data_IF_227116705716
#
_entry.id   IF_227116705716
#
_cell.length_a   1.000
_cell.length_b   1.000
_cell.length_c   1.000
_cell.angle_alpha   90.00
_cell.angle_beta   90.00
_cell.angle_gamma   90.00
#
_symmetry.space_group_name_H-M   'P 1'
#
loop_
_entity.id
_entity.type
_entity.pdbx_description
1 polymer ?
#
# COMPACT_ATOMS: atom_id res chain seq x y z
N UNK A 1 -18.39 -16.27 4.98
CA UNK A 1 -17.60 -14.94 5.20
C UNK A 1 -17.55 -14.57 7.04
N UNK A 2 -18.95 -14.43 7.77
CA UNK A 2 -19.52 -14.21 8.89
C UNK A 2 -18.91 -14.95 10.17
N UNK A 3 -19.63 -16.51 9.77
CA UNK A 3 -19.15 -17.82 10.63
C UNK A 3 -17.81 -17.72 10.57
N UNK A 4 -16.88 -17.59 9.19
CA UNK A 4 -15.45 -17.79 9.36
C UNK A 4 -14.60 -16.59 10.20
N UNK A 5 -15.27 -15.34 9.90
CA UNK A 5 -14.87 -14.22 10.42
C UNK A 5 -14.94 -14.74 12.22
N UNK A 6 -15.93 -15.17 12.44
CA UNK A 6 -16.01 -15.54 13.88
C UNK A 6 -15.14 -16.09 14.96
N UNK A 7 -14.75 -17.00 13.34
CA UNK A 7 -13.85 -18.29 14.32
C UNK A 7 -12.23 -18.03 14.43
N UNK A 8 -11.95 -17.26 13.30
CA UNK A 8 -10.81 -16.48 12.79
C UNK A 8 -10.72 -15.78 14.23
N UNK A 9 -11.75 -14.85 14.70
CA UNK A 9 -11.45 -13.62 16.12
C UNK A 9 -11.61 -15.07 17.46
N UNK A 10 -12.05 -15.63 17.23
CA UNK A 10 -12.16 -16.88 18.55
C UNK A 10 -10.85 -17.36 18.46
N UNK A 11 -10.46 -17.93 17.85
CA UNK A 11 -8.79 -18.40 17.41
C UNK A 11 -7.60 -16.81 17.85
N UNK A 12 -7.77 -16.29 17.69
CA UNK A 12 -6.88 -15.07 17.31
C UNK A 12 -7.07 -14.73 18.98
N UNK A 13 -8.11 -14.79 19.66
CA UNK A 13 -8.52 -15.31 21.23
C UNK A 13 -7.82 -15.39 22.04
N UNK A 14 -7.49 -16.39 21.60
CA UNK A 14 -6.54 -17.75 21.75
C UNK A 14 -5.24 -17.68 21.61
N UNK A 15 -4.75 -17.30 20.90
CA UNK A 15 -3.43 -17.27 20.42
C UNK A 15 -2.92 -17.79 19.46
N UNK A 16 -4.08 -19.15 19.06
CA UNK A 16 -3.69 -20.21 18.53
C UNK A 16 -4.14 -19.84 16.96
N UNK A 17 -4.03 -18.78 15.90
CA UNK A 17 -4.05 -19.37 14.64
C UNK A 17 -2.71 -19.51 13.98
N UNK A 18 -3.40 -20.56 13.11
CA UNK A 18 -2.09 -21.18 12.51
C UNK A 18 -1.99 -20.55 10.67
N UNK A 19 -0.73 -21.14 9.60
CA UNK A 19 -0.72 -20.49 8.80
C UNK A 19 -2.26 -21.15 7.72
N UNK A 20 -2.17 -21.86 7.89
CA UNK A 20 -3.27 -22.82 6.98
C UNK A 20 -4.58 -21.79 7.32
N UNK A 21 -5.05 -21.62 8.18
CA UNK A 21 -6.35 -20.70 8.44
C UNK A 21 -5.90 -18.97 8.01
N UNK A 22 -4.67 -18.52 7.13
CA UNK A 22 -4.78 -17.54 6.49
C UNK A 22 -4.58 -18.00 5.30
N UNK A 23 -3.90 -19.19 5.08
CA UNK A 23 -3.83 -20.01 3.58
C UNK A 23 -3.64 -20.77 3.69
N UNK A 24 -5.03 -21.76 3.40
CA UNK A 24 -5.01 -23.63 3.59
C UNK A 24 -5.02 -23.98 1.96
N UNK A 25 -3.92 -25.48 1.67
CA UNK A 25 -3.60 -26.11 0.90
C UNK A 25 -4.62 -25.78 0.18
N UNK A 26 -6.15 -26.10 0.31
CA UNK A 26 -7.46 -26.48 -0.20
C UNK A 26 -8.13 -24.76 -1.20
N UNK A 27 -7.98 -24.00 -0.31
CA UNK A 27 -7.98 -22.48 -0.81
C UNK A 27 -6.60 -22.14 -1.95
N UNK A 28 -5.70 -22.40 -1.74
CA UNK A 28 -4.58 -22.49 -2.78
C UNK A 28 -4.41 -23.07 -4.03
N UNK A 29 -5.13 -24.59 -4.05
CA UNK A 29 -5.61 -25.56 -5.04
C UNK A 29 -6.62 -24.69 -5.47
N UNK A 30 -7.53 -24.16 -4.81
CA UNK A 30 -9.01 -23.21 -5.37
C UNK A 30 -8.55 -22.43 -6.76
N UNK A 31 -7.54 -21.58 -5.70
CA UNK A 31 -7.15 -20.37 -6.91
C UNK A 31 -6.62 -20.89 -7.90
N UNK A 32 -5.34 -21.98 -8.04
CA UNK A 32 -4.78 -22.31 -9.16
C UNK A 32 -5.22 -22.83 -10.30
N UNK A 33 -7.03 -23.80 -9.64
CA UNK A 33 -7.58 -24.26 -10.56
C UNK A 33 -8.49 -22.83 -11.22
N UNK A 34 -9.14 -21.83 -10.53
CA UNK A 34 -9.81 -20.80 -11.05
C UNK A 34 -9.40 -20.47 -12.05
N UNK A 35 -7.75 -20.17 -11.72
CA UNK A 35 -6.99 -19.30 -13.11
C UNK A 35 -6.09 -20.00 -13.91
N UNK A 36 -6.65 -21.20 -14.10
CA UNK A 36 -6.08 -22.42 -15.01
C UNK A 36 -4.77 -22.40 -15.23
N UNK A 37 -3.95 -22.56 -13.95
CA UNK A 37 -2.41 -22.46 -13.66
C UNK A 37 -2.32 -23.81 -12.71
N UNK A 38 -1.81 -25.25 -14.11
CA UNK A 38 -1.85 -26.28 -13.49
C UNK A 38 -0.53 -26.48 -14.41
N UNK A 39 0.03 -27.77 -14.40
CA UNK A 39 1.20 -29.08 -15.12
C UNK A 39 0.86 -29.80 -15.76
N UNK A 40 0.53 -30.05 -16.68
CA UNK A 40 -0.01 -30.60 -17.61
C UNK A 40 1.02 -31.79 -17.49
N UNK A 41 2.01 -31.91 -17.14
CA UNK A 41 3.21 -32.82 -16.91
C UNK A 41 3.96 -32.54 -16.23
N UNK A 42 4.44 -33.30 -15.19
CA UNK A 42 5.62 -33.78 -14.48
C UNK A 42 6.81 -32.39 -14.75
N UNK A 43 7.73 -31.37 -14.06
CA UNK A 43 8.43 -30.32 -14.50
C UNK A 43 9.15 -30.68 -13.34
N UNK A 44 10.36 -30.25 -13.54
CA UNK A 44 11.63 -30.11 -12.58
C UNK A 44 11.51 -28.44 -12.04
N UNK A 45 10.66 -27.46 -12.35
CA UNK A 45 10.19 -26.21 -11.82
C UNK A 45 8.28 -27.00 -11.82
N UNK A 46 7.97 -27.36 -11.07
CA UNK A 46 6.22 -27.25 -11.29
C UNK A 46 5.98 -25.68 -10.53
N UNK A 47 4.59 -25.39 -11.15
CA UNK A 47 3.50 -24.43 -11.01
C UNK A 47 3.90 -23.65 -9.66
N UNK A 48 3.04 -24.66 -8.68
CA UNK A 48 3.28 -24.26 -7.50
C UNK A 48 4.83 -24.38 -6.64
N UNK A 49 5.39 -24.52 -6.80
CA UNK A 49 7.13 -24.36 -6.68
C UNK A 49 7.29 -22.96 -7.18
N UNK A 50 7.29 -22.96 -8.40
CA UNK A 50 7.34 -21.47 -8.83
C UNK A 50 6.75 -20.00 -8.03
N UNK A 51 5.43 -20.71 -7.70
CA UNK A 51 5.03 -19.59 -7.37
C UNK A 51 5.27 -18.99 -6.28
N UNK A 52 6.31 -19.95 -5.26
CA UNK A 52 6.03 -19.53 -4.10
C UNK A 52 7.86 -19.18 -3.72
N UNK A 53 8.88 -19.63 -5.19
CA UNK A 53 10.08 -19.01 -5.27
C UNK A 53 9.74 -17.57 -5.38
N UNK A 54 8.76 -17.50 -6.35
CA UNK A 54 8.74 -16.13 -7.35
C UNK A 54 8.49 -15.06 -5.32
N UNK A 55 7.66 -15.42 -4.59
CA UNK A 55 6.71 -14.88 -3.30
C UNK A 55 8.54 -14.56 -2.45
N UNK A 56 8.93 -15.55 -2.26
CA UNK A 56 10.00 -15.50 -1.51
C UNK A 56 11.54 -14.94 -1.78
N UNK A 57 11.54 -14.97 -3.32
CA UNK A 57 12.11 -13.93 -4.18
C UNK A 57 12.41 -12.21 -3.97
N UNK A 58 10.86 -12.08 -3.66
CA UNK A 58 11.11 -10.62 -3.36
C UNK A 58 11.64 -10.32 -2.17
N UNK A 59 12.53 -9.28 -2.31
CA UNK A 59 13.40 -8.77 -1.19
C UNK A 59 14.82 -9.39 -1.36
N UNK A 60 14.55 -10.05 -2.01
CA UNK A 60 16.34 -11.12 -2.30
C UNK A 60 17.40 -9.97 -3.06
N UNK A 61 18.33 -9.75 -2.75
CA UNK A 61 19.48 -8.90 -2.47
C UNK A 61 20.35 -9.48 -4.18
N UNK A 62 20.73 -10.63 -3.67
CA UNK A 62 21.02 -11.76 -5.05
C UNK A 62 20.38 -11.72 -6.40
N UNK A 63 18.99 -11.65 -6.41
CA UNK A 63 17.83 -11.04 -7.39
C UNK A 63 18.42 -10.29 -8.54
N UNK A 64 19.44 -9.20 -7.39
CA UNK A 64 19.17 -7.80 -8.68
C UNK A 64 20.22 -7.78 -9.77
N UNK A 65 19.01 -7.55 -11.00
CA UNK A 65 19.44 -6.96 -12.16
C UNK A 65 19.36 -8.29 -13.19
N UNK A 66 19.29 -9.34 -12.90
CA UNK A 66 19.46 -10.71 -13.89
C UNK A 66 18.92 -11.96 -13.75
N UNK A 67 18.11 -12.69 -15.13
CA UNK A 67 17.66 -13.87 -14.64
C UNK A 67 18.35 -14.91 -14.07
N UNK A 68 19.40 -15.08 -14.27
CA UNK A 68 20.14 -16.05 -14.12
C UNK A 68 20.81 -15.74 -12.56
N UNK A 69 20.57 -14.83 -11.88
CA UNK A 69 20.47 -14.35 -10.21
C UNK A 69 19.24 -15.20 -9.72
N UNK A 70 18.10 -14.62 -10.32
CA UNK A 70 16.52 -15.73 -10.06
C UNK A 70 17.14 -17.16 -9.94
N UNK A 71 17.29 -17.62 -11.00
CA UNK A 71 17.81 -19.07 -11.16
C UNK A 71 18.96 -19.62 -10.07
N UNK A 72 19.77 -18.53 -9.95
CA UNK A 72 20.23 -19.12 -8.93
C UNK A 72 19.76 -19.27 -7.59
N UNK A 73 19.04 -18.46 -6.93
CA UNK A 73 18.13 -18.24 -6.07
C UNK A 73 17.07 -20.02 -5.82
N UNK A 74 16.91 -20.05 -6.99
CA UNK A 74 15.41 -21.00 -7.29
C UNK A 74 16.69 -22.24 -7.41
N UNK A 75 17.83 -22.85 -7.93
CA UNK A 75 18.53 -23.79 -7.57
C UNK A 75 18.88 -23.98 -6.27
N UNK A 76 19.18 -22.93 -5.40
CA UNK A 76 19.37 -23.02 -3.74
C UNK A 76 18.39 -23.51 -3.05
N UNK A 77 17.33 -22.95 -3.00
CA UNK A 77 15.96 -22.88 -2.65
C UNK A 77 15.34 -24.47 -3.51
N UNK A 78 15.78 -25.02 -4.38
CA UNK A 78 15.22 -26.31 -4.62
C UNK A 78 16.09 -27.69 -4.27
N UNK A 79 17.67 -27.20 -4.13
CA UNK A 79 18.63 -28.19 -3.22
C UNK A 79 17.75 -28.28 -1.62
N UNK A 80 17.67 -27.17 -1.79
CA UNK A 80 16.95 -27.79 -0.23
C UNK A 80 15.72 -28.02 -0.06
N UNK A 81 14.87 -27.90 -0.65
CA UNK A 81 13.44 -28.72 -0.70
C UNK A 81 13.76 -29.98 -1.28
N UNK A 82 14.32 -30.37 -2.21
CA UNK A 82 14.35 -31.40 -2.53
C UNK A 82 15.88 -32.29 -2.72
N UNK A 83 16.20 -32.95 -1.30
CA UNK A 83 17.83 -32.92 -1.29
C UNK A 83 17.95 -34.70 -2.22
N UNK A 84 16.74 -34.97 -2.19
CA UNK A 84 16.82 -36.44 -3.09
C UNK A 84 16.76 -36.18 -4.48
N UNK A 85 16.37 -35.19 -4.69
CA UNK A 85 16.41 -35.08 -6.71
C UNK A 85 17.47 -34.24 -7.02
N UNK A 86 18.20 -34.77 -7.73
CA UNK A 86 19.43 -34.16 -8.66
C UNK A 86 19.05 -33.20 -9.58
N UNK A 87 18.04 -31.62 -9.28
CA UNK A 87 18.27 -30.77 -9.56
C UNK A 87 18.82 -29.95 -9.47
N UNK A 88 20.49 -30.22 -10.66
CA UNK A 88 21.14 -29.77 -10.66
C UNK A 88 21.27 -28.40 -11.47
N UNK A 89 20.84 -28.27 -12.12
CA UNK A 89 20.54 -27.46 -13.13
C UNK A 89 18.70 -26.93 -13.92
N UNK A 90 18.44 -25.47 -13.69
CA UNK A 90 17.53 -25.00 -14.09
C UNK A 90 17.70 -23.92 -15.31
N UNK A 91 17.23 -24.00 -16.52
CA UNK A 91 17.58 -23.69 -17.91
C UNK A 91 16.99 -21.83 -17.85
N UNK A 92 17.36 -21.15 -18.29
CA UNK A 92 16.98 -19.54 -18.31
C UNK A 92 15.48 -19.70 -19.38
N UNK A 93 15.48 -20.86 -20.01
CA UNK A 93 14.16 -21.55 -20.41
C UNK A 93 12.66 -21.56 -20.06
N UNK A 94 13.58 -22.56 -19.07
CA UNK A 94 12.10 -22.66 -17.80
C UNK A 94 12.02 -21.53 -17.26
N UNK A 95 12.25 -21.09 -17.23
CA UNK A 95 12.22 -19.74 -15.91
C UNK A 95 11.70 -19.00 -17.09
N UNK A 96 12.11 -18.41 -17.91
CA UNK A 96 11.55 -17.39 -18.49
C UNK A 96 9.71 -18.00 -19.19
N UNK A 97 9.50 -19.05 -19.37
CA UNK A 97 8.59 -19.68 -20.08
C UNK A 97 7.57 -19.63 -18.59
N UNK A 98 7.99 -19.86 -17.47
CA UNK A 98 7.10 -19.82 -16.51
C UNK A 98 6.98 -17.93 -15.78
N UNK A 99 7.68 -17.31 -16.14
CA UNK A 99 6.98 -15.85 -15.70
C UNK A 99 6.87 -15.27 -17.25
N UNK A 100 6.16 -15.95 -18.81
CA UNK A 100 5.45 -15.85 -19.57
C UNK A 100 4.11 -16.17 -19.45
N UNK A 101 3.94 -17.58 -18.85
CA UNK A 101 2.45 -18.14 -19.18
C UNK A 101 2.00 -18.53 -17.59
N UNK A 102 2.79 -18.85 -16.82
CA UNK A 102 1.83 -18.49 -15.29
C UNK A 102 1.18 -17.12 -15.48
N UNK A 103 -0.07 -17.37 -15.33
CA UNK A 103 -1.05 -15.95 -14.97
C UNK A 103 -0.72 -15.52 -13.79
N UNK A 104 -0.47 -14.25 -14.60
CA UNK A 104 -0.21 -13.30 -12.77
C UNK A 104 -1.39 -12.82 -12.00
N UNK A 105 -2.62 -13.33 -12.56
CA UNK A 105 -4.07 -12.80 -11.92
C UNK A 105 -4.36 -13.90 -10.89
N UNK A 106 -3.32 -15.17 -10.92
CA UNK A 106 -3.64 -15.91 -9.58
C UNK A 106 -2.74 -15.40 -8.67
N UNK A 107 -1.56 -14.45 -9.24
CA UNK A 107 -0.81 -14.23 -7.61
C UNK A 107 -1.34 -12.63 -7.26
N UNK A 108 -2.33 -12.00 -8.26
CA UNK A 108 -3.51 -10.86 -7.74
C UNK A 108 -4.77 -11.78 -6.94
N UNK A 109 -5.07 -12.74 -7.40
CA UNK A 109 -6.08 -13.69 -6.50
C UNK A 109 -5.43 -13.97 -5.18
N UNK A 110 -4.73 -14.45 -4.58
CA UNK A 110 -4.06 -14.76 -3.95
C UNK A 110 -3.83 -13.55 -2.67
N UNK A 111 -3.55 -12.55 -3.54
CA UNK A 111 -2.83 -11.13 -2.82
C UNK A 111 -4.32 -10.70 -2.31
N UNK A 112 -5.73 -10.87 -2.60
CA UNK A 112 -6.69 -9.96 -2.29
C UNK A 112 -7.41 -10.72 -1.28
N UNK A 113 -7.00 -12.52 -1.47
CA UNK A 113 -7.70 -13.86 -0.67
C UNK A 113 -6.60 -13.31 1.07
N UNK A 114 -5.55 -13.55 0.69
CA UNK A 114 -4.83 -12.55 2.11
C UNK A 114 -4.97 -11.76 2.77
N UNK A 115 -4.83 -10.59 1.56
CA UNK A 115 -5.80 -9.22 2.42
C UNK A 115 -7.33 -9.00 2.83
N UNK A 116 -7.95 -9.93 2.64
CA UNK A 116 -9.51 -10.32 3.65
C UNK A 116 -9.01 -10.94 4.76
N UNK A 117 -8.25 -11.85 4.86
CA UNK A 117 -7.58 -12.46 6.58
C UNK A 117 -7.17 -11.27 7.08
N UNK A 118 -6.07 -10.41 6.33
CA UNK A 118 -5.65 -9.54 7.05
C UNK A 118 -6.14 -8.72 7.81
N UNK A 119 -7.23 -8.22 7.33
CA UNK A 119 -8.46 -7.76 7.76
C UNK A 119 -9.04 -7.93 8.77
N UNK A 120 -9.13 -9.25 8.97
CA UNK A 120 -10.24 -10.14 10.20
C UNK A 120 -8.85 -10.27 11.10
N UNK A 121 -7.58 -10.49 10.81
CA UNK A 121 -6.95 -10.52 11.91
C UNK A 121 -6.65 -8.61 12.59
N UNK A 122 -6.75 -7.82 11.75
CA UNK A 122 -6.65 -6.26 12.89
C UNK A 122 -7.70 -6.07 13.34
N UNK A 123 -8.64 -6.77 12.62
CA UNK A 123 -10.28 -6.70 13.99
C UNK A 123 -10.55 -5.04 13.73
N UNK A 124 -11.56 -4.41 14.19
CA UNK A 124 -11.62 -3.05 14.70
C UNK A 124 -10.54 -2.17 15.54
N UNK A 125 -9.82 -1.30 15.23
CA UNK A 125 -9.25 -0.82 16.10
C UNK A 125 -9.80 0.54 16.36
N UNK A 126 -9.50 1.35 17.26
CA UNK A 126 -9.30 2.27 17.81
C UNK A 126 -8.42 3.09 17.49
N UNK A 127 -8.68 4.09 16.44
CA UNK A 127 -7.73 4.92 15.54
C UNK A 127 -8.20 6.05 15.80
N UNK A 128 -8.31 6.44 17.03
CA UNK A 128 -8.38 8.18 17.43
C UNK A 128 -9.37 9.03 16.20
N UNK A 129 -9.35 10.14 15.39
CA UNK A 129 -9.70 10.78 14.47
C UNK A 129 -9.69 9.55 13.57
N UNK A 130 -9.31 8.69 13.13
CA UNK A 130 -8.77 7.86 11.75
C UNK A 130 -10.26 7.20 11.61
N UNK A 131 -10.66 6.60 13.04
CA UNK A 131 -11.56 5.95 13.47
C UNK A 131 -13.17 6.57 13.05
N UNK A 132 -13.10 7.52 12.99
CA UNK A 132 -14.75 8.42 12.56
C UNK A 132 -15.24 8.14 11.45
N UNK A 133 -13.97 7.87 10.23
CA UNK A 133 -13.97 7.16 9.27
C UNK A 133 -14.43 5.93 8.93
N UNK A 134 -15.38 5.38 7.85
CA UNK A 134 -15.54 3.75 7.60
C UNK A 134 -13.88 3.46 7.74
N UNK A 135 -13.22 4.08 6.38
CA UNK A 135 -11.37 4.27 6.06
C UNK A 135 -11.04 5.03 5.74
N UNK A 136 -9.68 5.35 5.55
CA UNK A 136 -9.03 6.33 5.63
C UNK A 136 -7.68 6.06 4.20
N UNK A 137 -7.84 6.23 3.47
CA UNK A 137 -6.61 6.35 2.37
C UNK A 137 -6.12 7.13 1.27
N UNK A 138 -4.73 6.90 1.50
CA UNK A 138 -3.79 7.71 0.54
C UNK A 138 -3.84 7.25 -0.76
N UNK A 139 -3.92 8.14 -1.58
CA UNK A 139 -3.50 8.06 -2.72
C UNK A 139 -2.27 8.78 -3.70
N UNK A 140 -1.24 7.90 -4.18
CA UNK A 140 -0.63 8.14 -4.91
C UNK A 140 0.61 7.38 -5.44
N UNK A 141 0.84 8.44 -6.97
CA UNK A 141 1.99 7.11 -7.88
C UNK A 141 3.19 7.36 -7.28
N UNK A 142 3.69 5.77 -7.85
CA UNK A 142 5.23 5.75 -8.00
C UNK A 142 5.55 5.20 -9.44
N UNK A 143 6.78 5.72 -10.18
CA UNK A 143 7.34 5.26 -10.70
C UNK A 143 8.42 4.46 -10.86
N UNK A 144 8.98 3.42 -11.68
CA UNK A 144 9.96 2.36 -11.53
C UNK A 144 10.11 2.14 -13.35
N UNK A 145 11.80 2.50 -13.18
CA UNK A 145 12.28 2.23 -14.61
C UNK A 145 12.23 1.17 -15.04
N UNK A 146 11.99 0.78 -16.38
CA UNK A 146 11.57 -0.77 -17.33
C UNK A 146 12.93 -1.51 -17.79
N UNK A 147 13.30 -2.67 -18.05
CA UNK A 147 13.95 -2.84 -19.14
C UNK A 147 13.77 -1.97 -20.81
N UNK A 148 14.46 -1.43 -21.31
CA UNK A 148 14.07 -1.17 -22.72
C UNK A 148 13.41 -1.86 -23.72
N UNK A 149 13.65 -2.89 -23.46
CA UNK A 149 12.36 -4.05 -24.52
C UNK A 149 10.94 -4.13 -23.89
N UNK A 150 10.85 -3.56 -22.62
CA UNK A 150 9.28 -3.35 -22.47
C UNK A 150 8.98 -1.90 -23.00
N UNK A 151 9.70 -1.01 -23.90
CA UNK A 151 8.87 0.37 -24.63
C UNK A 151 8.02 -0.41 -25.79
N UNK A 152 6.86 0.10 -25.87
CA UNK A 152 5.92 -0.07 -26.39
C UNK A 152 4.90 -0.53 -25.15
N UNK A 153 5.26 -1.32 -24.23
CA UNK A 153 4.28 -1.45 -23.69
C UNK A 153 3.88 -0.73 -22.50
N UNK A 154 5.77 -0.55 -21.66
CA UNK A 154 5.10 0.39 -20.71
C UNK A 154 6.17 1.68 -20.95
N UNK A 155 5.56 2.64 -21.84
CA UNK A 155 5.97 4.12 -22.24
C UNK A 155 6.28 5.02 -21.11
N UNK A 156 7.75 5.35 -21.42
CA UNK A 156 8.39 6.50 -20.23
C UNK A 156 8.11 7.69 -20.76
N UNK A 157 8.56 9.19 -20.09
CA UNK A 157 8.06 10.25 -20.44
C UNK A 157 9.47 10.71 -21.29
N UNK A 158 10.53 10.09 -21.21
CA UNK A 158 11.37 9.75 -21.60
C UNK A 158 11.83 9.01 -23.16
N UNK A 159 11.33 9.45 -24.47
CA UNK A 159 11.58 8.19 -25.45
C UNK A 159 12.70 7.56 -25.88
N UNK A 160 12.14 6.27 -25.93
CA UNK A 160 13.50 5.08 -26.31
C UNK A 160 13.24 4.50 -24.53
N UNK A 161 12.94 5.36 -23.43
CA UNK A 161 13.00 4.47 -21.96
C UNK A 161 11.92 3.24 -21.72
N UNK A 162 11.72 2.49 -21.12
CA UNK A 162 10.47 2.11 -20.37
C UNK A 162 10.55 2.27 -19.16
N UNK A 163 8.98 2.55 -18.29
CA UNK A 163 8.97 2.56 -17.16
C UNK A 163 7.65 2.93 -16.84
N UNK A 164 7.21 1.75 -15.91
CA UNK A 164 5.44 1.89 -15.44
C UNK A 164 5.45 3.05 -13.81
N UNK A 165 4.18 2.89 -13.83
CA UNK A 165 3.79 3.99 -13.34
C UNK A 165 2.47 2.93 -12.46
N UNK A 166 3.12 2.87 -11.08
CA UNK A 166 2.39 2.13 -9.78
C UNK A 166 1.06 3.02 -9.13
N UNK A 167 -0.39 3.20 -9.84
CA UNK A 167 -1.15 4.08 -8.74
C UNK A 167 -1.64 3.50 -8.44
N UNK A 168 -1.47 3.59 -6.40
CA UNK A 168 -2.01 3.15 -5.26
C UNK A 168 -2.97 3.78 -4.07
N UNK A 169 -3.79 3.24 -4.30
CA UNK A 169 -5.16 3.63 -2.71
C UNK A 169 -4.83 2.46 -2.00
N UNK A 170 -3.76 2.91 -0.53
CA UNK A 170 -3.07 2.48 0.15
C UNK A 170 -4.55 2.74 1.70
N UNK A 171 -4.70 1.98 2.22
CA UNK A 171 -5.49 2.21 3.54
C UNK A 171 -4.48 2.56 4.25
N UNK A 172 -4.84 3.83 5.37
CA UNK A 172 -4.12 3.66 6.38
C UNK A 172 -4.13 2.69 7.47
N UNK A 173 -5.43 2.59 7.68
CA UNK A 173 -6.46 1.48 8.89
C UNK A 173 -5.41 0.89 8.79
N UNK A 174 -5.25 -0.66 7.77
CA UNK A 174 -4.69 -1.37 7.74
C UNK A 174 -3.46 -1.57 7.22
N UNK A 175 -2.91 -1.00 6.88
CA UNK A 175 -1.35 -0.28 6.44
C UNK A 175 -1.07 -0.93 5.16
N UNK A 176 -1.96 -1.49 3.71
CA UNK A 176 -1.99 -2.42 3.04
C UNK A 176 -2.78 -1.38 1.89
N UNK A 177 -2.15 -2.16 0.60
CA UNK A 177 -2.86 -1.68 -0.62
C UNK A 177 -3.84 -2.21 -0.93
N UNK A 178 -5.27 -1.41 -1.04
CA UNK A 178 -6.80 -2.05 -1.30
C UNK A 178 -7.05 -1.86 -3.10
N UNK A 179 -6.22 -0.85 -3.21
CA UNK A 179 -6.32 -0.73 -4.94
C UNK A 179 -4.86 -0.74 -5.61
N UNK A 180 -4.44 -1.26 -6.82
CA UNK A 180 -3.61 -1.42 -7.59
C UNK A 180 -3.66 -1.14 -8.89
N UNK A 181 -3.17 0.14 -9.66
CA UNK A 181 -3.50 -0.28 -11.45
C UNK A 181 -2.30 0.28 -11.77
N UNK A 182 -1.09 -0.61 -12.77
CA UNK A 182 -0.38 -0.65 -12.89
C UNK A 182 -0.38 0.07 -14.91
N UNK A 183 0.19 1.12 -14.85
CA UNK A 183 0.01 1.61 -15.96
C UNK A 183 1.85 2.24 -16.78
N UNK A 184 1.72 2.72 -17.64
CA UNK A 184 2.61 3.31 -18.64
C UNK A 184 3.52 4.25 -17.61
N UNK A 185 4.61 4.96 -17.49
CA UNK A 185 4.99 6.02 -16.99
C UNK A 185 4.18 7.53 -17.06
N UNK A 186 4.26 7.07 -18.35
CA UNK A 186 3.78 8.30 -19.22
C UNK A 186 2.11 9.15 -19.10
N UNK A 187 1.27 8.04 -18.00
CA UNK A 187 -0.10 8.26 -18.19
C UNK A 187 -0.45 8.90 -16.81
N UNK A 188 -1.06 10.16 -17.09
CA UNK A 188 -1.21 11.39 -15.93
C UNK A 188 -1.91 10.55 -14.62
N UNK A 189 -1.54 10.77 -13.38
CA UNK A 189 -2.10 10.21 -12.63
C UNK A 189 -4.20 10.74 -12.48
N UNK A 190 -4.49 11.73 -12.62
CA UNK A 190 -5.81 11.98 -12.48
C UNK A 190 -6.99 10.79 -13.48
N UNK A 191 -5.98 10.12 -14.05
CA UNK A 191 -6.83 8.70 -15.18
C UNK A 191 -7.05 7.30 -14.11
N UNK A 192 -6.32 7.67 -13.21
CA UNK A 192 -6.89 6.87 -11.81
C UNK A 192 -8.08 6.81 -10.99
N UNK A 193 -8.71 6.01 -11.64
CA UNK A 193 -10.05 5.52 -10.88
C UNK A 193 -9.90 4.99 -9.18
N UNK A 194 -9.91 5.77 -8.42
CA UNK A 194 -10.01 4.71 -6.85
C UNK A 194 -11.03 5.35 -5.90
N UNK A 195 -11.99 6.42 -6.17
CA UNK A 195 -13.07 6.52 -5.25
C UNK A 195 -13.67 4.94 -5.19
N UNK A 196 -14.18 4.90 -4.38
CA UNK A 196 -15.11 3.63 -4.34
C UNK A 196 -16.67 4.45 -3.89
N UNK A 197 -18.07 3.13 -3.89
CA UNK A 197 -19.06 3.98 -3.47
C UNK A 197 -19.51 3.72 -2.39
N UNK A 198 -18.37 3.62 -1.35
CA UNK A 198 -18.21 3.63 0.13
C UNK A 198 -18.35 4.67 0.63
N UNK A 199 -20.03 5.12 1.78
CA UNK A 199 -19.89 5.97 2.13
C UNK A 199 -18.55 6.29 3.28
N UNK A 200 -18.41 7.53 4.10
CA UNK A 200 -17.79 7.94 5.19
C UNK A 200 -16.41 7.54 5.11
N UNK A 201 -16.22 7.74 4.01
CA UNK A 201 -14.15 7.35 4.06
C UNK A 201 -13.66 8.61 3.44
N UNK A 202 -12.45 8.50 4.20
CA UNK A 202 -11.33 9.66 3.83
C UNK A 202 -10.61 9.84 2.83
N UNK A 203 -10.17 10.71 2.26
CA UNK A 203 -9.15 10.22 0.94
C UNK A 203 -8.19 11.52 1.01
N UNK A 204 -6.93 11.16 1.28
CA UNK A 204 -5.52 11.86 1.60
C UNK A 204 -4.98 11.90 0.14
N UNK A 205 -4.99 12.85 -0.69
CA UNK A 205 -4.54 12.84 -2.37
C UNK A 205 -3.54 13.94 -2.41
N UNK A 206 -2.69 13.57 -2.97
CA UNK A 206 -1.29 14.70 -3.62
C UNK A 206 -1.94 15.42 -4.58
N UNK A 207 -1.28 16.73 -4.77
CA UNK A 207 -1.84 17.49 -5.50
C UNK A 207 -1.69 16.92 -6.86
N UNK A 208 -0.73 16.14 -7.37
CA UNK A 208 -0.71 15.62 -9.08
C UNK A 208 -2.09 14.74 -9.66
N UNK A 209 -3.06 14.80 -8.62
CA UNK A 209 -4.42 14.66 -8.04
C UNK A 209 -5.69 15.21 -8.41
N UNK A 210 -5.17 16.67 -8.31
CA UNK A 210 -5.81 18.15 -7.96
C UNK A 210 -7.12 17.51 -9.85
N UNK A 211 -8.31 18.13 -9.19
CA UNK A 211 -9.33 17.69 -9.94
C UNK A 211 -10.68 18.54 -9.39
N UNK A 212 -11.37 19.64 -9.66
CA UNK A 212 -13.15 19.52 -9.34
C UNK A 212 -13.43 18.25 -9.35
N UNK A 213 -13.75 17.02 -10.89
CA UNK A 213 -14.64 16.53 -10.87
C UNK A 213 -14.28 15.11 -9.87
N UNK A 214 -12.82 15.22 -9.50
CA UNK A 214 -12.53 14.57 -8.31
C UNK A 214 -13.19 14.86 -6.67
N UNK A 215 -13.24 15.63 -6.62
CA UNK A 215 -13.85 16.53 -5.12
C UNK A 215 -15.27 16.22 -5.35
N UNK A 216 -16.02 16.19 -6.47
CA UNK A 216 -17.10 16.62 -6.92
C UNK A 216 -17.56 14.97 -6.45
N UNK A 217 -16.87 14.16 -7.35
CA UNK A 217 -17.34 12.49 -7.27
C UNK A 217 -16.92 11.82 -5.13
N UNK A 218 -16.14 12.73 -4.98
CA UNK A 218 -15.48 11.99 -3.20
C UNK A 218 -16.95 12.49 -2.91
N UNK A 219 -17.25 14.04 -2.83
CA UNK A 219 -18.19 13.95 -2.27
C UNK A 219 -20.15 13.55 -2.69
N UNK A 220 -20.25 13.14 -3.53
CA UNK A 220 -20.59 12.63 -4.36
C UNK A 220 -21.36 11.22 -3.85
N UNK A 221 -20.31 10.08 -2.97
CA UNK A 221 -19.73 9.76 -2.49
C UNK A 221 -20.01 9.04 -0.97
N UNK A 222 -20.54 11.10 -0.49
CA UNK A 222 -20.86 10.95 1.38
C UNK A 222 -19.53 11.06 1.82
N UNK A 223 -18.23 11.25 1.28
CA UNK A 223 -16.88 10.92 1.58
C UNK A 223 -16.03 12.50 1.51
N UNK A 224 -14.86 12.03 2.14
CA UNK A 224 -14.11 12.95 2.31
C UNK A 224 -13.10 13.32 1.73
N UNK A 225 -12.62 14.63 1.73
CA UNK A 225 -11.19 14.66 1.33
C UNK A 225 -10.04 15.96 1.77
N UNK A 226 -9.14 15.86 2.11
CA UNK A 226 -8.04 16.19 2.47
C UNK A 226 -6.90 16.46 0.95
N UNK A 227 -6.86 17.90 0.55
CA UNK A 227 -5.44 18.17 -0.57
C UNK A 227 -4.97 19.36 -0.18
N UNK A 228 -3.70 19.28 -0.32
CA UNK A 228 -2.94 20.59 -0.37
C UNK A 228 -3.35 21.75 -1.84
N UNK A 229 -3.79 22.94 -1.57
CA UNK A 229 -4.42 24.35 -2.26
C UNK A 229 -2.81 24.38 -3.57
N UNK A 230 -3.67 24.11 -4.92
CA UNK A 230 -2.60 24.09 -5.89
C UNK A 230 -2.33 25.84 -5.85
N UNK A 231 -0.91 25.97 -6.34
CA UNK A 231 -0.84 27.34 -6.35
C UNK A 231 -1.22 27.85 -7.20
N UNK A 232 -1.61 27.67 -8.50
CA UNK A 232 -2.14 28.62 -9.43
C UNK A 232 -4.08 28.44 -9.14
N UNK A 233 -5.10 27.99 -7.86
CA UNK A 233 -5.85 28.29 -7.75
C UNK A 233 -5.95 29.63 -6.44
N UNK A 234 -6.63 30.38 -7.10
CA UNK A 234 -6.98 31.67 -6.16
C UNK A 234 -8.28 31.89 -5.73
N UNK A 235 -8.58 31.15 -4.63
CA UNK A 235 -10.41 30.95 -4.05
C UNK A 235 -10.77 32.45 -3.34
N UNK A 236 -12.03 32.21 -4.20
CA UNK A 236 -12.48 33.35 -3.21
C UNK A 236 -13.23 32.89 -1.80
N UNK A 237 -12.95 33.72 -0.80
CA UNK A 237 -13.74 33.83 0.31
C UNK A 237 -15.32 34.06 0.59
N UNK A 238 -15.80 33.07 0.93
CA UNK A 238 -16.89 33.40 0.92
C UNK A 238 -17.59 33.66 2.60
N UNK A 239 -17.02 32.81 3.33
CA UNK A 239 -17.76 32.66 5.33
C UNK A 239 -16.22 32.51 5.53
N UNK A 240 -16.27 33.37 6.94
CA UNK A 240 -15.03 33.38 7.50
C UNK A 240 -15.50 32.49 9.45
N UNK A 241 -14.66 32.05 9.74
CA UNK A 241 -15.21 31.31 11.81
C UNK A 241 -15.24 32.11 12.47
N UNK A 242 -15.39 33.65 12.38
CA UNK A 242 -14.67 34.68 13.62
C UNK A 242 -15.22 36.01 12.78
N UNK A 243 -16.08 36.43 13.37
CA UNK A 243 -16.31 37.97 13.30
C UNK A 243 -14.90 38.91 13.13
N UNK A 244 -13.78 38.82 13.58
CA UNK A 244 -12.90 39.57 13.37
C UNK A 244 -12.34 39.26 11.82
N UNK A 245 -12.80 38.22 10.99
CA UNK A 245 -12.09 38.34 9.59
C UNK A 245 -13.09 38.32 8.93
N UNK A 246 -14.30 39.15 9.33
CA UNK A 246 -15.61 39.39 8.54
C UNK A 246 -15.34 40.28 7.28
N UNK A 247 -13.94 41.13 7.42
CA UNK A 247 -13.64 42.35 6.57
C UNK A 247 -12.65 41.40 4.98
N UNK A 248 -12.34 40.02 5.70
CA UNK A 248 -12.20 39.16 4.29
C UNK A 248 -12.85 38.98 3.68
N UNK A 249 -13.98 38.60 3.83
CA UNK A 249 -15.37 38.03 2.81
C UNK A 249 -15.51 38.49 1.79
N UNK A 250 -15.35 38.14 0.88
CA UNK A 250 -15.26 39.03 -0.57
C UNK A 250 -14.39 39.00 -1.30
N UNK A 251 -12.91 39.14 -0.56
CA UNK A 251 -11.88 39.00 -1.24
C UNK A 251 -10.85 37.25 -1.62
N UNK A 252 -10.41 37.33 -2.51
CA UNK A 252 -9.45 36.02 -2.84
C UNK A 252 -8.28 36.50 -2.06
N UNK A 253 -8.24 34.83 -2.02
CA UNK A 253 -6.66 34.65 -1.16
C UNK A 253 -5.70 35.50 -1.06
N UNK A 254 -4.82 35.55 -2.68
CA UNK A 254 -4.59 36.45 -3.27
C UNK A 254 -4.19 37.94 -3.26
N UNK A 255 -5.08 38.56 -2.61
CA UNK A 255 -5.97 39.94 -1.77
C UNK A 255 -5.48 40.21 0.02
N UNK A 256 -5.49 38.76 0.31
CA UNK A 256 -5.19 39.04 1.54
C UNK A 256 -3.69 38.67 2.19
N UNK A 257 -2.57 38.70 1.32
CA UNK A 257 -1.23 38.36 1.73
C UNK A 257 -0.26 39.15 2.46
N UNK A 258 -0.75 40.57 2.40
CA UNK A 258 -0.64 41.11 3.43
C UNK A 258 -1.14 41.07 4.60
N UNK A 259 -2.25 40.57 5.00
CA UNK A 259 -3.19 40.31 6.26
C UNK A 259 -2.69 39.00 7.30
N UNK A 260 -2.27 38.35 6.22
CA UNK A 260 -1.41 36.79 6.27
C UNK A 260 0.35 36.77 7.65
N UNK A 261 0.75 38.06 6.66
CA UNK A 261 2.33 37.95 7.19
C UNK A 261 1.77 39.02 7.89
N UNK A 262 1.24 39.69 8.17
CA UNK A 262 1.10 41.06 9.34
C UNK A 262 0.48 41.12 10.91
N UNK A 263 -0.84 39.99 10.39
CA UNK A 263 -2.06 40.02 11.36
C UNK A 263 -2.20 38.79 11.75
N UNK A 264 -1.56 37.62 11.82
CA UNK A 264 -2.24 36.69 12.55
C UNK A 264 -1.60 35.75 13.35
N UNK A 265 -1.42 36.44 14.65
CA UNK A 265 -0.90 35.66 15.23
C UNK A 265 -0.97 34.44 15.86
N UNK A 266 -1.96 33.97 15.10
CA UNK A 266 -2.46 32.72 15.93
C UNK A 266 -1.74 31.54 15.39
N UNK A 267 -1.09 32.04 13.44
CA UNK A 267 -0.69 31.24 12.97
C UNK A 267 -1.41 30.07 12.47
N UNK A 268 -2.89 30.22 12.30
CA UNK A 268 -4.08 29.21 11.89
C UNK A 268 -5.05 30.50 11.20
N UNK A 269 -5.26 29.63 9.99
CA UNK A 269 -6.71 29.72 9.29
C UNK A 269 -7.62 29.23 8.50
N UNK A 270 -8.94 29.36 8.78
CA UNK A 270 -10.15 28.78 8.62
C UNK A 270 -11.21 29.54 7.98
N UNK A 271 -11.33 29.06 7.25
CA UNK A 271 -12.46 29.77 5.27
C UNK A 271 -12.86 28.74 4.86
N UNK A 272 -14.37 29.37 4.22
CA UNK A 272 -14.88 28.70 3.37
C UNK A 272 -14.66 29.71 2.37
N UNK A 273 -14.79 29.25 1.26
CA UNK A 273 -13.97 29.58 0.35
C UNK A 273 -14.66 28.77 -1.10
N UNK A 274 -15.26 29.69 -2.36
CA UNK A 274 -15.29 28.94 -3.31
C UNK A 274 -13.79 28.87 -4.30
N UNK A 275 -13.84 27.65 -4.99
CA UNK A 275 -12.42 27.22 -5.54
C UNK A 275 -12.55 27.89 -6.89
N UNK A 276 -13.59 28.20 -8.05
CA UNK A 276 -13.61 28.62 -9.22
C UNK A 276 -13.56 30.14 -9.43
N UNK A 277 -12.64 30.52 -10.49
CA UNK A 277 -12.89 32.39 -10.70
C UNK A 277 -14.42 32.11 -11.41
N UNK A 278 -14.96 31.43 -12.24
CA UNK A 278 -16.05 31.10 -13.15
C UNK A 278 -16.98 30.28 -12.52
N UNK A 279 -18.23 30.57 -12.63
CA UNK A 279 -19.38 29.45 -12.25
C UNK A 279 -19.08 27.98 -12.55
N UNK A 280 -18.32 27.43 -12.51
CA UNK A 280 -17.36 26.04 -12.80
C UNK A 280 -18.99 25.36 -12.63
N UNK A 281 -19.47 24.69 -13.32
CA UNK A 281 -20.84 23.95 -13.48
C UNK A 281 -20.66 22.16 -12.74
N UNK A 282 -18.98 22.20 -12.75
CA UNK A 282 -18.35 20.78 -12.42
C UNK A 282 -18.54 20.77 -10.84
N UNK A 283 -18.16 21.91 -9.76
CA UNK A 283 -18.04 21.63 -8.69
C UNK A 283 -18.51 23.50 -7.99
N UNK A 284 -19.85 23.25 -7.58
CA UNK A 284 -20.31 24.69 -6.98
C UNK A 284 -20.36 25.00 -5.71
N UNK A 285 -19.77 23.38 -5.05
CA UNK A 285 -20.12 23.69 -3.25
C UNK A 285 -18.69 24.30 -2.85
N UNK A 286 -18.92 24.92 -1.33
CA UNK A 286 -18.47 25.81 -0.79
C UNK A 286 -17.40 24.97 0.02
N UNK A 287 -16.06 25.52 0.05
CA UNK A 287 -14.94 24.33 0.13
C UNK A 287 -14.14 25.07 1.46
N UNK A 288 -14.19 24.51 2.77
CA UNK A 288 -13.18 24.61 3.66
C UNK A 288 -11.88 24.51 3.53
N UNK A 289 -10.88 26.01 3.40
CA UNK A 289 -9.79 26.49 3.46
C UNK A 289 -9.14 26.37 4.90
N UNK A 290 -7.86 25.87 5.01
CA UNK A 290 -7.20 25.24 6.27
C UNK A 290 -5.82 26.34 5.88
N UNK A 291 -5.75 27.42 6.49
CA UNK A 291 -3.98 27.89 6.73
C UNK A 291 -3.38 27.58 7.66
N UNK A 292 -2.07 26.89 8.00
CA UNK A 292 -1.02 26.46 8.81
C UNK A 292 0.18 27.48 8.41
N UNK A 293 0.47 28.26 9.23
CA UNK A 293 1.91 28.77 9.15
C UNK A 293 3.24 27.66 10.01
N UNK A 294 3.92 27.51 8.71
CA UNK A 294 4.98 26.26 9.53
C UNK A 294 6.22 27.15 8.68
N UNK A 295 7.29 27.30 9.30
CA UNK A 295 8.34 27.62 8.89
C UNK A 295 8.36 29.18 8.64
N UNK A 296 7.84 29.95 8.81
CA UNK A 296 7.08 31.13 7.97
C UNK A 296 6.90 31.00 6.48
N UNK A 297 6.22 30.09 6.53
CA UNK A 297 5.45 29.75 4.88
C UNK A 297 4.24 29.15 5.47
N UNK A 298 2.89 30.02 4.94
CA UNK A 298 1.75 29.15 4.60
C UNK A 298 1.64 28.02 4.13
N UNK A 299 0.80 27.07 4.71
CA UNK A 299 0.37 25.93 3.87
C UNK A 299 -1.09 26.06 3.73
N UNK A 300 -1.57 25.84 2.71
CA UNK A 300 -2.94 25.80 2.68
C UNK A 300 -3.26 24.41 2.17
N UNK A 301 -4.71 23.99 2.86
CA UNK A 301 -5.28 22.82 2.64
C UNK A 301 -6.75 22.94 2.01
N UNK A 302 -7.09 22.15 1.06
CA UNK A 302 -9.08 22.13 0.83
C UNK A 302 -9.23 20.97 1.11
N UNK A 303 -10.57 20.78 2.26
CA UNK A 303 -11.52 19.78 2.58
C UNK A 303 -13.07 20.20 2.40
N UNK A 304 -13.72 18.82 2.62
CA UNK A 304 -14.87 19.33 2.34
C UNK A 304 -15.62 18.21 4.07
N UNK A 305 -14.56 18.47 5.14
CA UNK A 305 -15.18 18.40 6.30
C UNK A 305 -15.41 19.93 7.33
N UNK A 306 -16.17 20.31 7.27
CA UNK A 306 -16.94 21.33 8.30
C UNK A 306 -16.96 20.86 9.68
N UNK A 307 -16.75 19.62 10.01
CA UNK A 307 -17.55 19.16 11.55
C UNK A 307 -16.07 20.41 11.99
N UNK A 308 -16.62 21.01 13.75
CA UNK A 308 -15.77 22.11 13.99
C UNK A 308 -14.53 21.00 15.01
N UNK A 309 -15.05 19.59 15.32
CA UNK A 309 -14.01 18.75 15.88
C UNK A 309 -12.70 18.63 15.25
N UNK A 310 -12.97 18.71 13.88
CA UNK A 310 -11.30 18.83 13.06
C UNK A 310 -11.10 20.08 12.70
N UNK A 311 -10.35 20.95 14.13
CA UNK A 311 -9.69 22.10 14.10
C UNK A 311 -8.28 22.23 12.67
N UNK A 312 -7.92 23.41 12.25
CA UNK A 312 -7.10 23.79 11.31
C UNK A 312 -6.03 22.59 11.13
N UNK A 313 -5.34 22.41 12.78
CA UNK A 313 -3.75 21.70 12.92
C UNK A 313 -4.09 20.43 12.83
N UNK A 314 -5.06 19.91 13.18
CA UNK A 314 -6.35 18.39 13.04
C UNK A 314 -6.11 17.92 11.79
N UNK A 315 -6.68 18.80 10.35
CA UNK A 315 -6.57 18.74 9.08
C UNK A 315 -5.00 18.20 8.84
N UNK A 316 -3.91 19.39 8.67
CA UNK A 316 -2.83 19.35 8.25
C UNK A 316 -2.00 18.04 9.05
N UNK A 317 -2.42 17.36 10.35
CA UNK A 317 -2.35 16.40 10.86
C UNK A 317 -2.33 15.17 10.20
N UNK A 318 -3.96 15.37 9.96
CA UNK A 318 -4.30 14.19 8.48
C UNK A 318 -3.39 13.96 7.67
N UNK A 319 -3.64 15.51 7.12
CA UNK A 319 -2.92 15.24 5.55
C UNK A 319 -1.28 14.67 6.11
N UNK A 320 -0.83 15.00 6.85
CA UNK A 320 0.66 14.30 7.18
C UNK A 320 0.64 12.93 7.17
N UNK A 321 -0.56 12.13 7.25
CA UNK A 321 -0.30 10.91 7.24
C UNK A 321 -0.02 10.45 5.32
N UNK A 322 -0.53 11.17 4.62
CA UNK A 322 -0.08 11.27 3.12
C UNK A 322 1.46 10.31 3.27
N UNK A 323 2.45 11.24 4.12
CA UNK A 323 3.74 10.43 4.33
C UNK A 323 3.75 8.77 3.95
N UNK A 324 2.93 8.15 4.26
CA UNK A 324 2.65 6.81 4.78
C UNK A 324 2.56 6.14 3.39
N UNK A 325 2.44 6.50 2.63
CA UNK A 325 2.22 5.87 0.86
C UNK A 325 4.08 5.98 0.40
N UNK A 326 4.37 7.10 0.82
CA UNK A 326 5.58 7.20 0.41
C UNK A 326 6.96 6.32 1.05
N UNK A 327 6.71 6.03 2.38
CA UNK A 327 7.06 4.88 3.17
C UNK A 327 6.67 3.05 2.76
N UNK A 328 5.82 3.28 2.48
CA UNK A 328 5.32 1.84 1.74
C UNK A 328 5.96 1.86 0.02
N UNK A 329 6.11 2.63 -0.32
CA UNK A 329 6.91 2.63 -1.91
C UNK A 329 8.34 2.89 -1.74
N UNK A 330 9.05 2.77 -0.72
CA UNK A 330 10.17 2.74 -0.25
C UNK A 330 10.25 1.35 0.18
N UNK A 331 9.38 0.83 0.87
CA UNK A 331 9.58 -0.54 1.47
C UNK A 331 9.85 -1.54 0.39
N UNK A 332 8.84 -1.61 -0.68
CA UNK A 332 8.46 -2.06 -1.76
C UNK A 332 9.67 -2.17 -3.23
N UNK A 333 10.07 -0.86 -3.15
CA UNK A 333 10.82 -0.46 -3.87
C UNK A 333 12.84 -1.08 -3.81
N UNK A 334 12.59 -1.01 -2.37
CA UNK A 334 13.61 -0.86 -1.77
C UNK A 334 14.25 -2.41 -0.94
N UNK A 335 13.18 -2.79 -0.07
CA UNK A 335 13.38 -3.62 0.56
C UNK A 335 13.25 -4.86 -0.13
N UNK A 336 12.02 -4.56 -0.89
CA UNK A 336 11.31 -5.69 -1.38
C UNK A 336 12.14 -5.90 -3.26
N UNK A 337 12.82 -4.98 -3.54
CA UNK A 337 13.41 -5.07 -4.81
C UNK A 337 12.77 -4.94 -6.23
N UNK A 338 11.92 -4.34 -6.03
CA UNK A 338 10.80 -4.15 -6.95
C UNK A 338 11.39 -2.85 -7.81
N UNK A 339 11.79 -2.30 -7.53
CA UNK A 339 13.25 -1.49 -8.80
C UNK A 339 13.86 -1.99 -9.63
N UNK A 340 14.21 -3.71 -9.11
CA UNK A 340 15.06 -4.19 -10.22
C UNK A 340 14.17 -5.65 -11.29
N UNK A 341 13.10 -4.99 -11.01
CA UNK A 341 12.17 -6.10 -12.53
C UNK A 341 12.96 -6.67 -13.30
N UNK A 342 13.53 -7.67 -13.42
CA UNK A 342 14.07 -8.52 -14.77
C UNK A 342 12.93 -9.07 -15.58
N UNK A 343 11.92 -9.04 -15.34
CA UNK A 343 10.81 -9.65 -16.24
C UNK A 343 10.94 -8.74 -18.08
N UNK A 344 10.94 -9.61 -19.00
CA UNK A 344 10.78 -8.74 -20.01
C UNK A 344 9.35 -8.92 -20.84
N UNK A 345 8.36 -9.02 -20.30
CA UNK A 345 6.89 -9.40 -20.64
C UNK A 345 5.81 -8.47 -19.48
N UNK A 346 4.85 -8.16 -19.99
CA UNK A 346 3.92 -7.68 -18.93
C UNK A 346 3.44 -8.76 -17.92
N UNK A 347 3.55 -9.60 -18.34
CA UNK A 347 2.55 -11.13 -17.66
C UNK A 347 4.27 -11.02 -16.41
N UNK A 348 5.07 -11.40 -16.94
CA UNK A 348 6.33 -11.14 -15.44
C UNK A 348 6.79 -10.22 -14.94
N UNK A 349 6.55 -8.83 -15.33
CA UNK A 349 6.18 -7.64 -14.33
C UNK A 349 5.38 -7.41 -13.21
N UNK A 350 3.87 -7.80 -13.93
CA UNK A 350 2.99 -8.41 -13.07
C UNK A 350 3.43 -9.01 -12.20
N UNK A 351 3.46 -10.31 -12.39
CA UNK A 351 3.84 -11.50 -11.79
C UNK A 351 5.36 -11.12 -10.17
N UNK A 352 6.52 -10.06 -10.68
CA UNK A 352 6.89 -9.60 -10.06
C UNK A 352 6.75 -8.48 -8.52
N UNK A 353 5.55 -7.63 -9.34
CA UNK A 353 5.02 -6.78 -8.76
C UNK A 353 4.00 -7.48 -7.46
N UNK A 354 3.20 -8.57 -8.10
CA UNK A 354 2.32 -9.23 -6.91
C UNK A 354 3.06 -9.78 -6.16
N UNK A 355 4.17 -10.45 -6.31
CA UNK A 355 4.96 -11.21 -5.45
C UNK A 355 5.32 -10.45 -4.80
N UNK A 356 5.51 -9.31 -4.85
CA UNK A 356 6.30 -8.33 -3.68
C UNK A 356 5.59 -8.38 -2.80
N UNK A 357 4.09 -7.59 -3.25
CA UNK A 357 2.93 -7.38 -2.37
C UNK A 357 1.99 -8.32 -1.59
N UNK A 358 2.80 -9.54 -2.11
CA UNK A 358 1.68 -10.98 -1.36
C UNK A 358 3.07 -10.95 -0.09
N UNK A 359 4.65 -11.37 -0.36
CA UNK A 359 5.23 -11.05 1.12
C UNK A 359 5.38 -9.82 1.53
N UNK A 360 4.81 -8.33 0.97
CA UNK A 360 4.92 -7.70 2.25
C UNK A 360 3.68 -7.55 3.06
N UNK A 361 2.30 -8.02 2.54
CA UNK A 361 1.38 -8.64 3.46
C UNK A 361 1.35 -9.63 4.25
N UNK A 362 2.32 -10.58 3.92
CA UNK A 362 2.88 -11.64 4.62
C UNK A 362 3.19 -11.38 5.85
N UNK A 363 4.34 -10.30 5.62
CA UNK A 363 5.06 -9.95 6.62
C UNK A 363 4.37 -9.04 7.63
N UNK A 364 3.61 -8.57 7.19
CA UNK A 364 2.05 -7.52 7.92
C UNK A 364 1.20 -8.14 8.86
N UNK A 365 1.13 -9.29 8.23
CA UNK A 365 -0.08 -10.29 8.87
C UNK A 365 0.94 -10.71 10.67
N UNK A 366 1.86 -11.24 10.24
CA UNK A 366 2.99 -11.79 11.01
C UNK A 366 3.52 -10.42 12.10
N UNK A 367 4.12 -9.47 11.66
CA UNK A 367 3.99 -8.56 12.57
C UNK A 367 2.81 -8.18 13.43
N UNK A 368 1.33 -8.51 12.76
CA UNK A 368 0.34 -8.12 13.44
C UNK A 368 0.13 -9.10 14.37
N UNK A 369 0.29 -10.24 14.77
CA UNK A 369 0.45 -11.30 15.75
C UNK A 369 1.60 -11.74 16.24
N UNK A 370 2.17 -10.80 15.60
CA UNK A 370 3.29 -10.97 17.00
C UNK A 370 3.26 -9.44 18.07
N UNK A 371 2.26 -8.66 17.29
CA UNK A 371 2.03 -7.39 18.02
C UNK A 371 0.90 -7.75 19.03
N UNK A 372 0.04 -8.40 18.64
CA UNK A 372 -1.36 -8.93 19.54
C UNK A 372 -0.77 -9.87 20.84
N UNK A 373 0.59 -10.68 20.37
CA UNK A 373 0.79 -11.91 21.41
C UNK A 373 1.97 -10.96 22.62
N UNK A 374 2.12 -10.29 21.88
CA UNK A 374 3.20 -9.14 23.28
C UNK A 374 2.18 -7.71 23.40
N UNK A 375 1.46 -7.56 23.77
CA UNK A 375 0.30 -6.59 24.18
C UNK A 375 0.59 -5.37 22.94
N UNK A 376 1.76 -5.43 22.28
CA UNK A 376 2.52 -4.17 21.69
C UNK A 376 1.44 -3.13 20.78
N UNK A 377 2.08 -2.14 20.24
CA UNK A 377 1.54 -1.39 19.11
C UNK A 377 1.91 -2.28 18.00
N UNK A 378 1.40 -2.57 16.79
CA UNK A 378 1.99 -2.71 15.30
C UNK A 378 3.32 -1.29 14.80
N UNK A 379 3.04 -0.40 15.08
CA UNK A 379 4.10 0.57 15.10
C UNK A 379 4.95 0.47 15.98
N UNK A 380 5.06 -0.57 16.80
CA UNK A 380 6.80 -0.90 17.76
C UNK A 380 7.59 -1.52 16.83
N UNK A 381 7.08 -2.73 15.86
CA UNK A 381 7.80 -3.45 15.01
C UNK A 381 8.68 -3.11 13.80
N UNK A 382 9.56 -2.87 13.59
CA UNK A 382 10.46 -2.49 11.73
C UNK A 382 10.21 -3.73 10.86
N UNK A 383 9.29 -3.28 9.99
CA UNK A 383 8.63 -3.81 8.80
C UNK A 383 10.51 -4.61 8.65
N UNK A 384 11.30 -3.67 7.80
CA UNK A 384 12.36 -4.39 7.80
C UNK A 384 13.19 -5.03 8.04
N UNK A 385 13.31 -5.19 9.78
CA UNK A 385 13.81 -5.87 10.36
C UNK A 385 12.56 -7.61 10.59
N UNK A 386 11.88 -7.21 10.58
CA UNK A 386 10.45 -8.41 10.67
C UNK A 386 10.75 -8.97 9.20
N UNK A 387 10.90 -8.38 8.19
CA UNK A 387 11.30 -9.25 6.47
C UNK A 387 12.70 -9.90 6.59
N UNK A 388 13.84 -9.23 6.92
CA UNK A 388 15.17 -9.93 7.49
C UNK A 388 15.04 -11.35 8.18
N UNK A 389 14.13 -11.16 9.57
CA UNK A 389 13.97 -12.66 9.82
C UNK A 389 13.20 -13.59 9.30
N UNK A 390 12.30 -13.01 8.88
CA UNK A 390 11.00 -13.85 7.92
C UNK A 390 11.58 -14.41 6.98
N UNK A 391 12.27 -13.59 5.82
CA UNK A 391 13.00 -14.18 4.96
C UNK A 391 14.51 -15.44 5.27
N UNK A 392 14.96 -15.54 6.15
CA UNK A 392 16.17 -16.04 6.40
C UNK A 392 15.78 -17.35 6.96
N UNK A 393 14.75 -17.13 7.79
CA UNK A 393 13.77 -18.35 8.48
C UNK A 393 13.22 -18.87 7.47
N UNK A 394 12.48 -18.57 6.56
CA UNK A 394 11.78 -19.42 5.24
C UNK A 394 12.86 -20.02 4.43
N UNK A 395 14.16 -19.39 4.05
CA UNK A 395 15.05 -19.70 3.21
C UNK A 395 15.21 -21.09 4.20
N UNK A 396 15.80 -21.55 5.51
CA UNK A 396 16.48 -22.05 5.98
C UNK A 396 15.50 -23.37 6.22
N UNK A 397 13.81 -23.01 6.40
CA UNK A 397 12.81 -24.10 6.42
C UNK A 397 11.84 -24.20 5.05
N UNK A 398 12.08 -23.73 3.87
CA UNK A 398 11.64 -24.28 2.68
C UNK A 398 11.33 -25.05 2.49
N UNK A 399 12.07 -26.35 2.45
CA UNK A 399 11.71 -27.49 2.07
C UNK A 399 10.08 -27.68 3.07
N UNK A 400 10.02 -27.41 4.26
CA UNK A 400 8.86 -27.79 5.18
C UNK A 400 7.56 -27.03 4.54
N UNK A 401 7.68 -25.67 3.85
CA UNK A 401 6.40 -25.05 3.37
C UNK A 401 6.52 -25.57 2.31
N UNK A 402 7.00 -26.41 1.45
CA UNK A 402 6.12 -26.98 0.04
C UNK A 402 6.02 -28.66 0.00
N UNK A 403 6.30 -29.13 1.19
CA UNK A 403 5.85 -30.22 1.50
C UNK A 403 5.26 -30.38 2.82
N UNK A 404 3.64 -29.56 2.83
CA UNK A 404 3.08 -29.14 4.23
C UNK A 404 2.61 -30.82 4.67
N UNK A 405 3.22 -31.07 5.89
CA UNK A 405 2.31 -31.64 6.84
C UNK A 405 1.65 -30.47 7.63
N UNK A 406 0.02 -30.35 7.65
CA UNK A 406 -0.55 -28.95 8.39
C UNK A 406 0.23 -28.23 9.63
N UNK A 407 0.73 -29.97 10.73
CA UNK A 407 1.59 -29.50 11.49
C UNK A 407 3.24 -28.60 11.64
N UNK A 408 3.45 -29.35 10.35
CA UNK A 408 5.24 -28.65 10.75
C UNK A 408 5.07 -27.47 9.93
N UNK A 409 3.62 -26.46 8.80
CA UNK A 409 3.64 -25.56 8.67
C UNK A 409 3.26 -24.39 9.97
N UNK A 410 2.17 -25.08 10.80
CA UNK A 410 1.73 -24.07 12.03
C UNK A 410 2.78 -24.29 13.10
N UNK A 411 4.06 -25.38 13.26
CA UNK A 411 4.83 -25.03 13.84
C UNK A 411 5.88 -23.95 13.46
N UNK A 412 6.19 -24.02 12.10
CA UNK A 412 6.90 -22.86 11.63
C UNK A 412 6.36 -21.52 11.66
N UNK A 413 5.11 -21.02 10.97
CA UNK A 413 4.69 -20.16 11.41
C UNK A 413 4.33 -19.80 12.61
N UNK A 414 4.43 -20.36 13.79
CA UNK A 414 4.12 -19.77 15.20
C UNK A 414 5.63 -19.15 15.54
N UNK A 415 6.28 -20.30 15.16
CA UNK A 415 8.09 -20.04 15.52
C UNK A 415 8.43 -18.46 14.97
N UNK A 416 7.92 -18.04 13.27
CA UNK A 416 8.29 -17.15 12.83
C UNK A 416 7.83 -15.58 13.85
N UNK A 417 6.32 -15.97 13.93
CA UNK A 417 5.62 -15.15 15.03
C UNK A 417 6.70 -14.65 16.31
N UNK A 418 6.66 -15.57 17.10
CA UNK A 418 7.84 -15.84 18.19
C UNK A 418 9.25 -14.77 17.85
N UNK A 419 10.41 -15.72 16.62
CA UNK A 419 11.16 -14.49 16.32
C UNK A 419 11.14 -13.24 15.94
N UNK A 420 9.95 -12.83 15.35
CA UNK A 420 9.33 -11.06 15.13
C UNK A 420 8.99 -10.48 16.53
N UNK A 421 8.42 -11.15 17.28
CA UNK A 421 7.74 -10.93 18.52
C UNK A 421 9.11 -10.55 19.18
N UNK A 422 10.22 -11.00 19.61
CA UNK A 422 11.17 -11.26 20.00
C UNK A 422 12.21 -10.03 19.38
N UNK A 423 12.42 -10.32 18.49
CA UNK A 423 13.81 -9.39 17.75
C UNK A 423 13.22 -8.52 16.78
N UNK A 424 11.84 -8.00 16.40
CA UNK A 424 11.87 -7.45 15.31
C UNK A 424 11.25 -5.92 16.18
N UNK A 425 12.02 -5.21 16.79
CA UNK A 425 11.01 -4.13 17.75
C UNK A 425 12.12 -3.02 17.07
N UNK A 426 11.44 -2.02 16.52
CA UNK A 426 11.98 -0.47 15.73
C UNK A 426 12.53 0.15 17.36
N UNK A 427 13.87 0.95 16.85
CA UNK A 427 14.29 1.74 17.70
C UNK A 427 13.36 2.86 18.18
N UNK A 428 13.60 3.10 19.47
CA UNK A 428 12.32 4.78 19.60
C UNK A 428 12.47 5.90 18.70
N UNK A 429 11.64 5.89 17.77
CA UNK A 429 11.98 7.09 17.13
C UNK A 429 11.37 8.21 18.04
N UNK A 430 12.09 9.59 18.14
CA UNK A 430 11.86 10.66 18.59
C UNK A 430 10.18 10.75 18.27
N UNK A 431 9.37 10.95 19.37
CA UNK A 431 7.98 11.39 19.72
C UNK A 431 7.45 12.55 18.11
N UNK A 432 7.42 11.82 16.66
CA UNK A 432 6.41 13.19 16.08
C UNK A 432 5.26 12.14 16.33
N UNK A 433 4.46 13.40 16.77
CA UNK A 433 2.83 12.71 17.02
C UNK A 433 2.60 12.21 15.90
N UNK A 434 2.24 10.95 15.89
CA UNK A 434 1.29 9.72 15.08
C UNK A 434 -0.09 9.98 15.67
N UNK A 435 -1.25 10.30 14.68
CA UNK A 435 -2.50 10.13 15.13
C UNK A 435 -3.09 8.76 14.93
N UNK A 436 -2.07 7.81 14.65
CA UNK A 436 -2.92 6.23 14.72
C UNK A 436 -2.29 5.71 15.70
N UNK A 437 -1.94 6.04 16.72
CA UNK A 437 -2.09 5.13 18.00
C UNK A 437 -3.55 5.48 18.88
#
# INVERSE_FOLDING_TARGET
>A
MIAEEARIQEKLAKDQIAFHEILSDAELAALFAKYEVEDERERKLYVRCFFWLMVFSAGEPSRRGSLLNLIGFFLGAIALLYPSTKVTSLSKNAVSKRLRHVSWYLFRGVYNHLLERYKIILGSRDMKFLGQFKDAFVVDGSVIALSKQLAGIFDSVHKGRASLKLNTKYSLKIAAVCKLQVSSGKRHDSRFAFVTKEANCLYLVDLGYWSFRLMKKISDASSFFVMRLKGNCDPRIVKVATAELQHLVGLRLSEIDTFLTTSLAAGTLDLTVQLSKAPNPTFKDDIRLVGLLHEAQWRFYVTNIFAARFTPQLIYELYAQRWQIEIFFNLIKNVLTLENIISKTKNGVMLEIYSALIFYLLTRIIIALAAKQTGRSIQSFSFERAHKLIRGFLLSHFHQVLQPTLQALDSIFQHLVDIVAAMALAHPKPKKTILID
#
